data_IF_190872043200
#
_entry.id   IF_190872043200
#
_cell.length_a   1.000
_cell.length_b   1.000
_cell.length_c   1.000
_cell.angle_alpha   90.00
_cell.angle_beta   90.00
_cell.angle_gamma   90.00
#
_symmetry.space_group_name_H-M   'P 1'
#
loop_
_entity.id
_entity.type
_entity.pdbx_description
1 polymer ?
#
# COMPACT_ATOMS: atom_id res chain seq x y z
N UNK A 1 -42.86 -48.77 3.09
CA UNK A 1 -42.23 -47.57 2.43
C UNK A 1 -40.94 -47.42 3.14
N UNK A 2 -39.50 -47.50 2.78
CA UNK A 2 -38.60 -47.50 3.63
C UNK A 2 -38.15 -45.94 2.87
N UNK A 3 -37.60 -44.74 3.81
CA UNK A 3 -37.37 -43.47 3.65
C UNK A 3 -35.78 -44.02 4.02
N UNK A 4 -34.93 -44.19 2.74
CA UNK A 4 -33.45 -44.50 2.95
C UNK A 4 -32.93 -42.61 3.22
N UNK A 5 -32.64 -42.33 4.52
CA UNK A 5 -32.25 -41.14 4.21
C UNK A 5 -30.45 -40.97 3.70
N UNK A 6 -30.22 -40.12 2.50
CA UNK A 6 -29.11 -40.08 2.35
C UNK A 6 -28.08 -38.83 3.33
N UNK A 7 -27.35 -39.83 4.15
CA UNK A 7 -26.43 -39.35 5.01
C UNK A 7 -25.39 -38.28 3.67
N UNK A 8 -25.64 -36.73 3.48
CA UNK A 8 -24.27 -36.09 2.84
C UNK A 8 -23.50 -35.74 4.02
N UNK A 9 -22.15 -36.49 3.93
CA UNK A 9 -21.23 -36.02 4.72
C UNK A 9 -20.77 -35.38 4.04
N UNK A 10 -20.01 -33.77 4.15
CA UNK A 10 -19.15 -33.31 4.31
C UNK A 10 -17.95 -33.21 3.56
N UNK A 11 -17.51 -33.60 2.68
CA UNK A 11 -16.33 -33.87 2.28
C UNK A 11 -15.45 -33.05 2.29
N UNK A 12 -15.24 -32.72 3.49
CA UNK A 12 -13.97 -31.56 3.54
C UNK A 12 -12.68 -32.02 2.90
N UNK A 13 -12.52 -31.11 1.38
CA UNK A 13 -11.43 -31.45 0.43
C UNK A 13 -10.19 -31.03 1.64
N UNK A 14 -9.40 -31.99 1.97
CA UNK A 14 -8.50 -32.47 1.93
C UNK A 14 -7.60 -31.74 0.62
N UNK A 15 -7.35 -29.98 0.41
CA UNK A 15 -6.65 -29.20 -0.14
C UNK A 15 -5.49 -29.67 1.04
N UNK A 16 -4.13 -30.35 0.10
CA UNK A 16 -3.00 -30.80 0.57
C UNK A 16 -2.20 -29.55 0.88
N UNK A 17 -1.80 -29.76 2.53
CA UNK A 17 -1.45 -28.74 3.26
C UNK A 17 -0.43 -28.28 2.76
N UNK A 18 -0.58 -27.48 1.72
CA UNK A 18 0.75 -26.13 0.91
C UNK A 18 1.63 -25.79 2.02
N UNK A 19 2.88 -26.38 1.89
CA UNK A 19 3.65 -25.32 3.03
C UNK A 19 4.43 -24.21 2.06
N UNK A 20 3.99 -23.31 3.13
CA UNK A 20 4.19 -21.65 3.45
C UNK A 20 5.70 -21.23 4.09
N UNK A 21 5.38 -21.69 5.06
CA UNK A 21 6.72 -21.16 5.65
C UNK A 21 7.96 -22.16 6.03
N UNK A 22 9.08 -21.89 5.41
CA UNK A 22 10.29 -22.18 5.34
C UNK A 22 11.40 -21.27 5.99
N UNK A 23 11.50 -22.04 7.75
CA UNK A 23 11.80 -21.17 8.43
C UNK A 23 13.01 -22.40 8.67
N UNK A 24 14.30 -22.10 7.90
CA UNK A 24 15.34 -22.86 8.09
C UNK A 24 16.30 -22.35 9.06
N UNK A 25 15.90 -21.20 9.34
CA UNK A 25 16.86 -20.81 10.21
C UNK A 25 16.20 -20.84 11.81
N UNK A 26 15.07 -21.62 12.06
CA UNK A 26 14.16 -21.80 13.15
C UNK A 26 14.11 -20.77 14.31
N UNK A 27 13.68 -19.18 13.71
CA UNK A 27 12.72 -18.69 14.20
C UNK A 27 12.25 -18.53 14.54
N UNK A 28 10.92 -19.77 14.56
CA UNK A 28 9.56 -19.54 15.11
C UNK A 28 9.49 -21.10 15.87
N UNK A 29 8.63 -20.35 16.81
CA UNK A 29 7.98 -22.17 17.58
C UNK A 29 6.91 -22.71 16.90
N UNK A 30 6.87 -24.01 17.27
CA UNK A 30 6.21 -24.92 16.65
C UNK A 30 4.43 -24.34 16.45
N UNK A 31 4.43 -23.37 17.72
CA UNK A 31 2.73 -23.18 17.28
C UNK A 31 2.91 -21.97 16.80
N UNK A 32 3.90 -21.23 16.62
CA UNK A 32 4.18 -19.62 15.58
C UNK A 32 3.77 -20.34 14.69
N UNK A 33 4.62 -21.11 14.06
CA UNK A 33 4.43 -21.32 12.92
C UNK A 33 3.43 -21.66 12.53
N UNK A 34 2.55 -22.82 12.73
CA UNK A 34 1.22 -23.57 12.73
C UNK A 34 0.28 -22.21 12.43
N UNK A 35 0.03 -21.48 13.43
CA UNK A 35 -0.68 -20.22 13.53
C UNK A 35 -0.12 -19.28 12.10
N UNK A 36 0.80 -18.89 11.70
CA UNK A 36 1.48 -18.16 10.61
C UNK A 36 0.73 -19.02 9.36
N UNK A 37 1.34 -20.57 9.19
CA UNK A 37 0.82 -21.12 8.32
C UNK A 37 -0.89 -21.21 7.51
N UNK A 38 -1.49 -21.12 9.01
CA UNK A 38 -3.24 -20.89 8.60
C UNK A 38 -3.69 -19.55 8.26
N UNK A 39 -2.64 -18.72 8.72
CA UNK A 39 -2.81 -17.28 8.16
C UNK A 39 -2.53 -17.14 7.12
N UNK A 40 -1.28 -17.04 6.62
CA UNK A 40 -0.93 -17.19 5.35
C UNK A 40 -1.94 -18.11 4.40
N UNK A 41 -2.23 -19.45 4.55
CA UNK A 41 -3.46 -20.20 3.48
C UNK A 41 -4.66 -19.12 3.42
N UNK A 42 -5.42 -18.54 4.75
CA UNK A 42 -6.57 -18.22 4.81
C UNK A 42 -5.96 -16.79 3.33
N UNK A 43 -4.99 -15.82 3.58
CA UNK A 43 -5.02 -14.68 2.75
C UNK A 43 -4.44 -15.44 1.44
N UNK A 44 -3.94 -16.45 1.58
CA UNK A 44 -3.09 -16.70 0.17
C UNK A 44 -4.98 -17.57 -0.95
N UNK A 45 -5.48 -18.26 0.10
CA UNK A 45 -7.18 -17.98 -0.61
C UNK A 45 -7.88 -16.51 -1.44
N UNK A 46 -7.54 -16.30 -0.52
CA UNK A 46 -8.72 -14.36 -0.49
C UNK A 46 -7.62 -13.84 -1.60
N UNK A 47 -6.74 -14.06 -1.84
CA UNK A 47 -6.36 -13.11 -3.14
C UNK A 47 -5.60 -14.13 -4.03
N UNK A 48 -5.86 -15.48 -4.34
CA UNK A 48 -4.75 -16.20 -5.13
C UNK A 48 -3.61 -16.07 -5.36
N UNK A 49 -2.45 -15.75 -4.68
CA UNK A 49 -1.88 -15.56 -4.57
C UNK A 49 -0.93 -16.14 -3.02
N UNK A 50 0.09 -16.87 -3.37
CA UNK A 50 0.73 -17.90 -2.10
C UNK A 50 1.83 -16.90 -1.86
N UNK A 51 1.42 -16.52 -0.35
CA UNK A 51 1.78 -15.43 0.77
C UNK A 51 2.95 -16.74 1.23
N UNK A 52 4.52 -16.78 1.40
CA UNK A 52 5.43 -17.51 1.54
C UNK A 52 6.72 -16.04 2.39
N UNK A 53 7.01 -16.83 3.62
CA UNK A 53 7.93 -17.11 4.48
C UNK A 53 9.34 -17.77 4.06
N UNK A 54 10.72 -17.43 4.18
CA UNK A 54 11.75 -17.82 3.91
C UNK A 54 12.81 -17.65 4.99
N UNK A 55 13.60 -17.87 6.01
CA UNK A 55 14.26 -17.65 6.36
C UNK A 55 15.75 -18.59 6.19
N UNK A 56 16.43 -17.82 6.15
CA UNK A 56 17.90 -18.78 6.64
C UNK A 56 19.27 -17.92 7.53
N UNK A 57 19.95 -19.43 7.67
CA UNK A 57 21.15 -18.40 8.40
C UNK A 57 22.38 -19.00 7.96
N UNK A 58 22.35 -19.61 6.97
CA UNK A 58 23.52 -20.12 6.03
C UNK A 58 24.73 -19.33 5.25
N UNK A 59 26.01 -19.26 5.83
CA UNK A 59 26.85 -18.41 4.96
C UNK A 59 26.86 -18.34 3.60
N UNK A 60 26.81 -17.28 3.18
CA UNK A 60 26.65 -17.33 1.61
C UNK A 60 26.72 -15.93 1.31
N UNK A 61 27.43 -15.57 -0.32
CA UNK A 61 27.80 -14.45 -0.77
C UNK A 61 26.43 -13.92 -1.37
N UNK A 62 25.88 -13.99 -1.40
CA UNK A 62 24.51 -13.36 -2.01
C UNK A 62 23.60 -12.58 -0.89
N UNK A 63 22.81 -11.56 -1.81
CA UNK A 63 21.90 -10.49 -1.27
C UNK A 63 20.37 -11.27 -1.36
N UNK A 64 19.84 -10.74 0.25
CA UNK A 64 18.58 -11.44 0.16
C UNK A 64 17.54 -11.62 -0.70
N UNK A 65 17.91 -10.43 -1.91
CA UNK A 65 17.30 -10.33 -2.84
C UNK A 65 17.22 -11.61 -3.93
N UNK A 66 18.43 -12.03 -3.94
CA UNK A 66 18.96 -13.02 -4.87
C UNK A 66 18.36 -14.12 -3.92
N UNK A 67 18.72 -14.50 -2.70
CA UNK A 67 18.14 -15.85 -2.31
C UNK A 67 16.95 -15.69 -2.41
N UNK A 68 15.58 -14.52 -2.50
CA UNK A 68 14.50 -14.65 -2.89
C UNK A 68 14.50 -15.20 -4.11
N UNK A 69 14.82 -14.47 -4.74
CA UNK A 69 14.79 -14.80 -6.96
C UNK A 69 15.32 -16.51 -6.89
N UNK A 70 16.32 -17.14 -5.99
CA UNK A 70 16.85 -18.69 -6.34
C UNK A 70 15.65 -18.77 -5.88
N UNK A 71 15.41 -19.12 -4.81
CA UNK A 71 14.29 -20.00 -3.87
C UNK A 71 12.85 -19.91 -4.85
N UNK A 72 12.35 -18.95 -5.27
CA UNK A 72 11.48 -18.91 -6.41
C UNK A 72 11.65 -19.47 -7.99
N UNK A 73 12.66 -19.99 -8.63
CA UNK A 73 13.08 -20.72 -9.53
C UNK A 73 13.09 -21.84 -9.01
N UNK A 74 13.83 -22.08 -7.54
CA UNK A 74 14.42 -23.21 -7.37
C UNK A 74 13.25 -24.41 -7.16
N UNK A 75 11.71 -23.19 -6.22
CA UNK A 75 10.70 -23.86 -5.48
C UNK A 75 9.56 -24.26 -6.33
N UNK A 76 9.35 -23.05 -7.48
CA UNK A 76 8.51 -22.76 -8.51
C UNK A 76 7.17 -22.74 -7.58
N UNK A 77 6.93 -21.89 -6.90
CA UNK A 77 5.82 -21.09 -5.84
C UNK A 77 5.18 -20.69 -6.12
N UNK A 78 3.55 -21.04 -6.12
CA UNK A 78 2.62 -20.01 -7.29
C UNK A 78 1.29 -20.77 -6.33
N UNK A 79 -0.13 -19.88 -6.89
CA UNK A 79 -1.10 -20.18 -5.93
C UNK A 79 -1.74 -21.63 -6.34
N UNK A 80 -1.98 -21.62 -7.60
CA UNK A 80 -2.60 -22.44 -9.11
C UNK A 80 -1.93 -22.93 -9.40
N UNK A 81 -0.23 -22.80 -10.20
CA UNK A 81 0.24 -24.03 -10.49
C UNK A 81 1.90 -23.33 -10.05
N UNK A 82 2.84 -23.89 -10.61
CA UNK A 82 4.17 -23.85 -9.99
C UNK A 82 4.71 -22.51 -11.29
N UNK A 83 5.19 -21.67 -10.52
CA UNK A 83 5.89 -20.32 -10.84
C UNK A 83 4.74 -19.60 -11.41
N UNK A 84 3.71 -19.40 -10.38
CA UNK A 84 2.39 -18.64 -10.17
C UNK A 84 2.30 -17.73 -9.38
N UNK A 85 1.58 -16.63 -8.97
CA UNK A 85 1.19 -15.93 -8.10
C UNK A 85 1.96 -16.07 -6.88
N UNK A 86 3.06 -15.26 -6.56
CA UNK A 86 3.72 -15.28 -4.93
C UNK A 86 4.16 -13.97 -4.37
N UNK A 87 3.57 -13.78 -2.99
CA UNK A 87 4.12 -12.55 -2.66
C UNK A 87 5.61 -13.42 -1.20
N UNK A 88 6.52 -12.92 -1.31
CA UNK A 88 7.60 -14.00 -0.51
C UNK A 88 8.19 -12.86 0.27
N UNK A 89 8.04 -13.10 1.49
CA UNK A 89 9.66 -12.16 2.57
C UNK A 89 10.33 -13.52 2.73
N UNK A 90 11.84 -12.96 2.53
CA UNK A 90 12.98 -13.46 2.88
C UNK A 90 13.51 -12.70 3.72
N UNK A 91 13.93 -13.75 4.92
CA UNK A 91 14.82 -13.33 6.22
C UNK A 91 15.91 -14.07 6.25
N UNK A 92 16.98 -13.22 5.76
CA UNK A 92 18.24 -13.84 6.08
C UNK A 92 19.15 -13.01 7.08
N UNK A 93 19.51 -14.36 8.68
CA UNK A 93 20.37 -14.01 9.61
C UNK A 93 21.49 -14.01 9.51
N UNK A 94 22.04 -14.65 8.31
CA UNK A 94 23.83 -14.38 8.05
C UNK A 94 23.98 -12.66 8.28
N UNK A 95 23.51 -12.17 7.09
CA UNK A 95 23.87 -10.54 6.77
C UNK A 95 23.02 -9.26 7.69
N UNK A 96 21.65 -10.29 8.19
CA UNK A 96 20.48 -9.12 8.92
C UNK A 96 19.57 -8.24 7.89
N UNK A 97 19.36 -8.63 6.96
CA UNK A 97 18.88 -8.09 5.56
C UNK A 97 17.17 -8.90 5.55
N UNK A 98 16.26 -8.08 5.15
CA UNK A 98 14.77 -8.41 4.89
C UNK A 98 15.12 -8.30 3.50
N UNK A 99 13.99 -9.15 2.54
CA UNK A 99 13.30 -8.82 1.07
C UNK A 99 12.03 -9.71 1.26
N UNK A 100 11.55 -8.54 0.33
CA UNK A 100 10.02 -8.49 0.09
C UNK A 100 10.14 -8.86 -2.14
N UNK A 101 8.89 -9.60 -2.12
CA UNK A 101 9.12 -9.82 -3.60
C UNK A 101 7.41 -10.22 -3.95
N UNK A 102 7.12 -9.45 -5.10
CA UNK A 102 6.01 -10.04 -5.12
C UNK A 102 6.25 -10.17 -6.67
N UNK A 103 5.14 -11.65 -6.78
CA UNK A 103 5.48 -12.06 -8.97
C UNK A 103 4.07 -12.18 -9.22
N UNK A 104 4.16 -12.06 -10.50
CA UNK A 104 2.82 -12.11 -11.34
C UNK A 104 1.75 -10.95 -10.75
N UNK A 105 0.92 -11.40 -10.16
CA UNK A 105 -0.43 -10.82 -9.51
C UNK A 105 -0.21 -10.14 -8.22
N UNK A 106 0.49 -10.27 -7.40
CA UNK A 106 1.65 -9.73 -6.28
C UNK A 106 2.31 -8.59 -6.99
N UNK A 107 2.92 -8.73 -8.19
CA UNK A 107 4.13 -8.06 -8.75
C UNK A 107 3.10 -6.45 -9.11
N UNK A 108 1.49 -6.82 -9.23
CA UNK A 108 1.00 -5.72 -9.85
C UNK A 108 0.15 -5.23 -8.43
N UNK A 109 -0.03 -5.74 -7.23
CA UNK A 109 -0.53 -5.08 -6.08
C UNK A 109 0.30 -4.56 -5.01
N UNK A 110 1.50 -5.49 -4.67
CA UNK A 110 2.62 -5.14 -4.05
C UNK A 110 3.49 -4.19 -4.85
N UNK A 111 3.23 -3.26 -5.16
CA UNK A 111 4.49 -2.36 -5.71
C UNK A 111 5.57 -1.66 -4.71
N UNK A 112 7.13 -1.71 -5.78
CA UNK A 112 8.40 -1.21 -4.60
C UNK A 112 7.54 -0.35 -3.51
N UNK A 113 6.60 0.47 -3.55
CA UNK A 113 6.21 1.51 -3.18
C UNK A 113 5.45 0.82 -1.66
N UNK A 114 4.45 0.15 -1.85
CA UNK A 114 3.90 -0.67 -1.07
C UNK A 114 4.66 -1.63 -0.63
N UNK A 115 5.62 -2.00 -1.11
CA UNK A 115 6.70 -3.35 -0.26
C UNK A 115 7.14 -2.47 0.83
N UNK A 116 7.47 -0.98 0.68
CA UNK A 116 8.27 -0.59 1.43
C UNK A 116 7.81 0.10 2.81
N UNK A 117 6.34 0.40 2.37
CA UNK A 117 5.51 -0.02 3.64
C UNK A 117 5.16 -0.72 4.22
N UNK A 118 5.20 -2.07 3.68
CA UNK A 118 5.24 -3.43 4.77
C UNK A 118 6.74 -3.29 5.40
N UNK A 119 7.56 -3.44 4.51
CA UNK A 119 8.87 -2.91 5.59
C UNK A 119 9.27 -2.62 6.55
N UNK A 120 8.58 -0.88 6.48
CA UNK A 120 8.37 0.17 7.61
C UNK A 120 7.38 -0.63 8.72
N UNK A 121 6.64 -1.77 9.05
CA UNK A 121 6.36 -2.35 10.05
C UNK A 121 6.71 -3.49 10.28
N UNK A 122 7.49 -4.01 9.48
CA UNK A 122 7.92 -5.27 9.47
C UNK A 122 9.63 -5.55 10.06
N UNK A 123 10.18 -4.52 9.35
CA UNK A 123 11.96 -4.38 10.34
C UNK A 123 11.94 -4.08 11.36
N UNK A 124 11.39 -3.01 11.79
CA UNK A 124 11.21 -2.92 13.36
C UNK A 124 11.13 -3.89 14.34
N UNK A 125 10.20 -5.05 13.94
CA UNK A 125 9.96 -6.35 14.68
C UNK A 125 11.29 -7.04 14.38
N UNK A 126 11.39 -7.33 13.30
CA UNK A 126 12.67 -8.14 13.34
C UNK A 126 14.21 -7.47 14.17
N UNK A 127 14.19 -6.39 13.93
CA UNK A 127 14.76 -5.57 14.87
C UNK A 127 15.09 -5.96 16.45
N UNK A 128 14.05 -6.05 16.67
CA UNK A 128 13.57 -6.24 18.15
C UNK A 128 13.78 -7.95 18.40
N UNK A 129 13.99 -8.83 17.63
CA UNK A 129 13.79 -10.19 17.83
C UNK A 129 12.55 -10.87 17.77
N UNK A 130 11.96 -10.05 17.82
CA UNK A 130 9.96 -10.78 17.72
C UNK A 130 10.09 -11.05 16.43
N UNK A 131 10.25 -12.07 15.61
CA UNK A 131 10.53 -12.51 14.45
C UNK A 131 8.89 -13.20 14.21
N UNK A 132 8.00 -13.68 15.12
CA UNK A 132 6.67 -14.10 15.05
C UNK A 132 6.03 -12.77 14.33
N UNK A 133 5.81 -11.91 14.93
CA UNK A 133 5.18 -10.80 14.94
C UNK A 133 5.88 -9.86 13.54
N UNK A 134 7.03 -9.93 13.29
CA UNK A 134 7.56 -9.63 12.03
C UNK A 134 6.37 -10.06 10.89
N UNK A 135 6.84 -11.40 10.86
CA UNK A 135 6.29 -12.03 9.69
C UNK A 135 4.23 -12.44 9.93
N UNK A 136 3.63 -12.04 11.09
CA UNK A 136 2.44 -11.84 11.17
C UNK A 136 2.32 -10.50 10.31
N UNK A 137 2.94 -9.14 10.91
CA UNK A 137 2.86 -8.05 10.05
C UNK A 137 3.05 -8.07 8.66
N UNK A 138 3.87 -8.76 7.87
CA UNK A 138 4.66 -9.05 7.00
C UNK A 138 2.66 -9.78 5.61
N UNK A 139 2.19 -10.55 6.63
CA UNK A 139 0.98 -11.19 5.91
C UNK A 139 -0.38 -10.08 5.93
N UNK A 140 -0.53 -9.65 7.05
CA UNK A 140 -1.45 -8.55 7.57
C UNK A 140 -1.38 -7.28 6.79
N UNK A 141 -0.09 -6.77 6.60
CA UNK A 141 -0.22 -5.54 5.56
C UNK A 141 -0.04 -5.99 4.47
N UNK A 142 0.24 -7.15 3.70
CA UNK A 142 0.63 -7.56 2.31
C UNK A 142 -1.26 -7.26 2.36
N UNK A 143 -1.86 -9.05 2.85
CA UNK A 143 -2.80 -8.48 2.74
C UNK A 143 -3.91 -7.25 2.69
N UNK A 144 -3.76 -6.37 3.09
CA UNK A 144 -4.21 -4.92 3.81
C UNK A 144 -4.05 -4.57 1.80
N UNK A 145 -2.61 -4.15 1.49
CA UNK A 145 -2.60 -3.54 0.51
C UNK A 145 -3.42 -4.64 -0.78
N UNK A 146 -3.26 -5.33 -0.89
CA UNK A 146 -3.64 -6.25 -1.97
C UNK A 146 -5.22 -6.62 -1.70
N UNK A 147 -5.86 -5.91 -0.95
CA UNK A 147 -7.10 -5.65 -1.22
C UNK A 147 -7.52 -3.99 -1.57
N UNK A 148 -6.50 -3.21 -2.35
CA UNK A 148 -7.05 -2.11 -3.43
C UNK A 148 -6.23 -1.70 -4.23
N UNK A 149 -7.46 -1.95 -5.14
CA UNK A 149 -6.79 -1.72 -6.56
C UNK A 149 -4.89 -1.14 -6.84
N UNK A 150 -4.44 -1.81 -8.00
CA UNK A 150 -2.92 -1.32 -7.60
C UNK A 150 -3.43 0.24 -8.41
N UNK A 151 -2.04 0.85 -8.07
CA UNK A 151 -2.02 2.44 -8.00
C UNK A 151 -2.60 3.34 -6.87
N UNK A 152 -3.52 2.68 -6.37
CA UNK A 152 -4.36 3.44 -5.47
C UNK A 152 -3.61 3.53 -4.18
N UNK A 153 -3.48 4.17 -3.70
CA UNK A 153 -2.73 4.58 -2.40
C UNK A 153 -3.58 4.82 -0.74
N UNK A 154 -4.12 3.97 0.00
CA UNK A 154 -5.05 4.12 0.74
C UNK A 154 -4.25 4.60 1.76
N UNK A 155 -3.20 5.25 1.85
CA UNK A 155 -2.70 5.82 2.88
C UNK A 155 -2.49 7.29 2.73
N UNK A 156 -3.13 7.65 1.84
CA UNK A 156 -3.45 9.19 1.20
C UNK A 156 -4.18 9.59 2.21
N UNK A 157 -3.96 10.58 2.59
CA UNK A 157 -4.47 11.69 3.69
C UNK A 157 -6.04 11.88 2.75
N UNK A 158 -5.86 12.10 1.43
CA UNK A 158 -6.93 12.94 1.05
C UNK A 158 -7.97 12.13 1.02
N UNK A 159 -8.12 10.88 1.36
CA UNK A 159 -8.87 9.61 1.47
C UNK A 159 -9.77 9.29 2.75
N UNK A 160 -9.17 10.17 4.00
CA UNK A 160 -9.13 9.50 4.79
C UNK A 160 -10.49 10.78 5.27
N UNK A 161 -11.38 9.72 5.92
CA UNK A 161 -12.81 10.45 6.47
C UNK A 161 -12.38 11.74 7.01
N UNK A 162 -11.67 11.81 8.21
CA UNK A 162 -11.78 12.96 8.73
C UNK A 162 -11.27 14.22 8.38
N UNK A 163 -10.64 13.49 6.63
CA UNK A 163 -9.49 14.77 6.35
C UNK A 163 -11.10 15.81 5.67
N UNK A 164 -11.99 14.43 4.78
CA UNK A 164 -13.06 14.54 3.66
C UNK A 164 -13.42 15.61 4.40
N UNK A 165 -14.63 15.21 5.81
CA UNK A 165 -15.44 15.99 6.78
C UNK A 165 -14.48 17.45 7.02
N UNK A 166 -13.46 17.53 7.47
CA UNK A 166 -12.56 18.85 7.91
C UNK A 166 -12.45 19.67 6.69
N UNK A 167 -12.60 19.28 5.39
CA UNK A 167 -12.00 20.19 4.05
C UNK A 167 -13.83 20.36 3.79
N UNK A 168 -14.72 19.54 3.67
CA UNK A 168 -16.78 19.88 3.64
C UNK A 168 -16.47 21.33 4.55
N UNK A 169 -16.30 20.84 5.92
CA UNK A 169 -16.81 21.46 6.99
C UNK A 169 -15.94 23.35 6.70
N UNK A 170 -14.51 23.23 6.02
CA UNK A 170 -13.92 24.74 5.59
C UNK A 170 -14.42 25.43 4.77
N UNK A 171 -14.97 24.16 3.49
CA UNK A 171 -15.74 25.25 2.25
C UNK A 171 -17.42 24.98 2.63
N UNK A 172 -17.44 24.89 3.54
CA UNK A 172 -19.41 24.92 3.93
C UNK A 172 -18.97 26.34 4.87
N UNK A 173 -18.16 26.59 5.32
CA UNK A 173 -17.38 27.63 6.53
C UNK A 173 -17.21 28.84 5.67
N UNK A 174 -16.87 28.64 4.30
CA UNK A 174 -16.27 29.77 3.28
C UNK A 174 -17.34 29.93 2.72
N UNK A 175 -18.37 29.35 2.15
CA UNK A 175 -19.44 29.40 1.42
C UNK A 175 -20.53 30.72 2.03
N UNK A 176 -20.70 30.24 3.63
CA UNK A 176 -21.63 30.69 4.46
C UNK A 176 -20.90 32.12 4.39
N UNK A 177 -19.70 31.84 5.06
CA UNK A 177 -19.01 33.52 5.56
C UNK A 177 -19.24 34.77 4.34
N UNK A 178 -19.34 34.00 3.21
CA UNK A 178 -19.03 34.91 1.82
C UNK A 178 -20.40 35.30 1.91
N UNK A 179 -21.64 34.56 1.91
CA UNK A 179 -22.72 34.89 1.95
C UNK A 179 -23.19 35.89 2.86
N UNK A 180 -22.78 35.68 4.29
CA UNK A 180 -23.31 36.35 5.30
C UNK A 180 -22.52 37.85 5.08
N UNK A 181 -20.93 37.78 4.34
CA UNK A 181 -20.96 39.20 4.31
C UNK A 181 -21.69 40.08 3.09
N UNK A 182 -22.08 39.28 1.75
CA UNK A 182 -22.98 39.65 0.77
C UNK A 182 -24.10 40.28 1.52
N UNK A 183 -24.75 39.32 2.45
CA UNK A 183 -26.31 39.67 2.75
C UNK A 183 -25.95 40.85 4.08
N UNK A 184 -24.80 40.93 4.64
CA UNK A 184 -24.59 42.31 5.12
C UNK A 184 -25.14 43.78 4.73
N UNK A 185 -26.04 44.16 4.79
CA UNK A 185 -27.55 45.05 4.45
C UNK A 185 -26.42 46.44 3.39
N UNK A 186 -25.98 46.46 2.28
CA UNK A 186 -26.19 46.97 1.24
C UNK A 186 -27.62 48.35 1.59
N UNK A 187 -26.85 49.08 2.47
CA UNK A 187 -27.81 50.37 3.22
C UNK A 187 -28.11 51.07 1.46
N UNK A 188 -29.08 50.69 1.03
CA UNK A 188 -29.65 50.80 -0.64
C UNK A 188 -29.94 52.70 -0.29
N UNK A 189 -29.86 53.10 0.77
CA UNK A 189 -30.69 54.37 1.32
C UNK A 189 -29.06 55.43 1.02
N UNK A 190 -28.27 55.87 0.42
CA UNK A 190 -27.79 56.69 0.62
C UNK A 190 -28.02 58.07 0.14
N UNK A 191 -27.59 58.88 1.24
CA UNK A 191 -28.16 60.27 0.32
C UNK A 191 -27.82 61.06 -1.28
N UNK A 192 -26.45 60.23 -1.43
CA UNK A 192 -26.75 60.32 -3.16
C UNK A 192 -27.92 60.09 -4.35
N UNK A 193 -28.60 58.97 -3.29
CA UNK A 193 -29.48 58.86 -4.41
C UNK A 193 -30.98 59.45 -4.62
N UNK A 194 -30.73 60.77 -4.46
CA UNK A 194 -30.98 62.00 -4.47
C UNK A 194 -30.67 63.72 -5.22
N UNK A 195 -29.51 63.39 -5.74
CA UNK A 195 -28.60 64.24 -6.01
C UNK A 195 -29.10 63.65 -7.77
N UNK A 196 -29.38 64.98 -8.58
CA UNK A 196 -29.49 65.22 -10.02
C UNK A 196 -28.08 64.34 -10.67
N UNK A 197 -28.72 63.55 -11.56
CA UNK A 197 -27.21 62.99 -12.65
C UNK A 197 -27.49 64.18 -13.63
N UNK A 198 -27.75 64.99 -13.53
CA UNK A 198 -27.34 66.04 -14.65
C UNK A 198 -26.29 66.82 -14.74
N UNK A 199 -25.38 66.62 -13.61
CA UNK A 199 -24.19 66.90 -13.69
C UNK A 199 -23.09 66.82 -13.26
N UNK A 200 -22.92 65.33 -12.93
CA UNK A 200 -22.22 64.74 -12.86
C UNK A 200 -21.42 63.61 -14.05
N UNK A 201 -20.75 63.90 -14.95
CA UNK A 201 -20.34 63.53 -15.62
C UNK A 201 -18.58 62.45 -15.49
N UNK A 202 -18.74 61.66 -15.47
CA UNK A 202 -16.83 60.92 -15.72
C UNK A 202 -16.54 61.51 -16.83
N UNK A 203 -14.89 62.67 -16.06
CA UNK A 203 -14.50 62.88 -17.51
C UNK A 203 -13.24 62.07 -17.87
N UNK A 204 -12.93 61.14 -17.49
CA UNK A 204 -11.87 60.02 -17.82
C UNK A 204 -11.40 59.18 -17.22
N UNK A 205 -12.01 58.07 -17.97
CA UNK A 205 -11.07 56.24 -17.44
C UNK A 205 -10.45 56.12 -18.16
N UNK A 206 -9.28 55.78 -17.55
CA UNK A 206 -8.01 55.56 -17.77
C UNK A 206 -7.27 53.80 -17.50
N UNK A 207 -7.89 53.08 -17.73
CA UNK A 207 -7.08 51.50 -17.41
C UNK A 207 -5.81 51.22 -18.06
N UNK A 208 -4.54 50.93 -16.72
CA UNK A 208 -3.75 51.05 -16.92
C UNK A 208 -2.96 49.90 -16.05
N UNK A 209 -2.95 48.59 -17.26
CA UNK A 209 -2.53 47.45 -16.94
C UNK A 209 -1.21 47.56 -16.20
N UNK A 210 -0.82 47.05 -14.96
CA UNK A 210 0.77 46.95 -14.45
C UNK A 210 1.45 45.81 -14.68
N UNK A 211 1.16 44.41 -14.39
CA UNK A 211 1.73 43.55 -14.70
C UNK A 211 1.23 42.06 -14.48
N UNK A 212 1.25 41.01 -15.62
CA UNK A 212 1.06 39.58 -15.47
C UNK A 212 2.35 38.81 -14.61
N UNK A 213 2.03 38.16 -13.92
CA UNK A 213 3.19 37.71 -12.69
C UNK A 213 3.12 36.26 -12.93
N UNK A 214 4.00 35.21 -13.55
CA UNK A 214 4.01 34.20 -13.83
C UNK A 214 4.78 33.20 -12.70
N UNK A 215 4.42 32.16 -12.08
CA UNK A 215 4.90 31.91 -11.40
C UNK A 215 5.49 30.28 -11.71
N UNK A 216 6.77 30.05 -12.18
CA UNK A 216 6.97 28.35 -12.51
C UNK A 216 7.26 27.45 -11.35
N UNK A 217 6.54 26.75 -10.73
CA UNK A 217 7.02 25.70 -9.68
C UNK A 217 7.72 24.61 -10.30
N UNK A 218 8.91 24.29 -9.99
CA UNK A 218 9.35 22.91 -10.69
C UNK A 218 8.74 22.07 -9.58
N UNK A 219 8.49 20.99 -10.11
CA UNK A 219 7.91 19.82 -9.71
C UNK A 219 9.41 18.93 -8.87
N UNK A 220 9.60 18.75 -8.07
CA UNK A 220 10.78 18.04 -7.12
C UNK A 220 10.89 16.63 -8.05
N UNK A 221 11.45 16.24 -8.43
CA UNK A 221 11.85 14.43 -8.79
C UNK A 221 12.13 14.00 -7.93
N UNK A 222 11.49 13.00 -7.18
CA UNK A 222 11.67 12.51 -6.01
C UNK A 222 12.63 11.70 -6.34
N UNK A 223 13.91 11.59 -6.42
CA UNK A 223 14.74 10.37 -6.18
C UNK A 223 14.91 9.89 -4.84
N UNK A 224 13.52 9.08 -4.38
CA UNK A 224 14.07 8.01 -3.80
C UNK A 224 14.94 6.86 -3.98
N UNK A 225 16.48 7.49 -3.46
CA UNK A 225 17.61 6.15 -3.43
C UNK A 225 17.00 5.04 -2.45
N UNK A 226 15.98 4.46 -2.57
CA UNK A 226 16.19 3.30 -1.66
C UNK A 226 16.81 1.67 -2.22
N UNK A 227 17.45 1.57 -1.50
CA UNK A 227 18.16 0.25 -2.43
C UNK A 227 17.11 -1.03 -2.64
N UNK A 228 17.29 -1.43 -3.72
CA UNK A 228 16.70 -2.99 -4.37
C UNK A 228 14.73 -2.73 -4.17
N UNK A 229 14.67 -2.01 -5.59
CA UNK A 229 13.44 -2.25 -6.06
C UNK A 229 13.73 -3.95 -6.84
N UNK A 230 12.52 -4.18 -6.90
CA UNK A 230 12.00 -4.80 -8.44
C UNK A 230 12.84 -5.23 -9.24
N UNK A 231 12.86 -6.94 -9.90
CA UNK A 231 13.99 -6.90 -11.01
C UNK A 231 13.15 -8.20 -11.37
N UNK A 232 14.23 -9.03 -12.07
CA UNK A 232 13.96 -10.52 -13.18
C UNK A 232 14.94 -10.96 -12.23
N UNK A 233 14.02 -12.62 -12.26
CA UNK A 233 15.07 -13.35 -11.77
C UNK A 233 15.95 -14.26 -12.85
N UNK A 234 16.80 -15.03 -12.71
CA UNK A 234 17.38 -16.04 -13.62
C UNK A 234 16.72 -16.99 -14.51
N UNK A 235 15.45 -17.69 -14.06
CA UNK A 235 14.59 -17.95 -14.48
C UNK A 235 13.46 -17.31 -15.47
N UNK A 236 13.87 -16.06 -15.57
CA UNK A 236 13.58 -14.99 -16.52
C UNK A 236 11.72 -14.41 -15.65
N UNK A 237 11.72 -14.35 -14.57
CA UNK A 237 10.64 -14.19 -14.08
C UNK A 237 10.45 -12.50 -13.40
N UNK A 238 9.72 -11.68 -13.68
CA UNK A 238 9.26 -10.55 -13.48
C UNK A 238 8.92 -10.23 -11.60
N UNK A 239 9.50 -9.22 -11.29
CA UNK A 239 8.75 -9.09 -9.61
C UNK A 239 9.05 -7.69 -9.30
N UNK A 240 8.23 -7.39 -8.42
CA UNK A 240 8.40 -6.09 -7.79
C UNK A 240 9.05 -6.53 -6.21
N UNK A 241 9.76 -5.68 -5.58
CA UNK A 241 10.75 -5.78 -4.65
C UNK A 241 10.88 -4.83 -3.41
N UNK A 242 11.21 -4.46 -2.69
CA UNK A 242 11.98 -3.77 -1.55
C UNK A 242 13.22 -4.83 -0.27
N UNK A 243 14.22 -4.53 -0.23
CA UNK A 243 14.46 -4.53 0.76
C UNK A 243 15.34 -3.80 1.73
N UNK A 244 15.58 -4.12 3.11
CA UNK A 244 16.05 -2.93 4.15
C UNK A 244 16.83 -4.51 5.07
N UNK A 245 18.12 -3.82 5.71
CA UNK A 245 18.78 -4.26 6.91
C UNK A 245 18.09 -3.76 7.76
N UNK A 246 18.17 -4.98 9.03
CA UNK A 246 17.55 -4.09 10.42
C UNK A 246 18.30 -5.43 11.58
#
# INVERSE_FOLDING_TARGET
MLAIGLLLLPTSSLAADKQRIFDEAGLLSDSARAELETLAASYSETHQTDFILYTTDREHSVDAKRLTQDFYDERGPGYNKSFGNAAIMTVDMYTRDVYIAGFYHAKEYLDDARIQKVLDYVAPQLTNGDYAEAFRQFLERSDYYMSFEPGFNPDNILFKTWFQVAVSLALGALVVGVMAYRSGGRVTINRQTYEDSASSGVLAHRDTYLRTTTTKTKIPKNNGGGGGGGGMTRGGHSHSGGGRSF
#
